data_IF_351256029611
#
_entry.id   IF_351256029611
#
_cell.length_a   1.000
_cell.length_b   1.000
_cell.length_c   1.000
_cell.angle_alpha   90.00
_cell.angle_beta   90.00
_cell.angle_gamma   90.00
#
_symmetry.space_group_name_H-M   'P 1'
#
loop_
_entity.id
_entity.type
_entity.pdbx_description
1 polymer ?
#
# COMPACT_ATOMS: atom_id res chain seq x y z
N UNK A 1 23.59 2.10 20.39
CA UNK A 1 24.04 1.96 19.25
C UNK A 1 25.55 1.10 19.02
N UNK A 2 25.98 0.33 17.84
CA UNK A 2 26.80 0.40 18.14
C UNK A 2 27.75 1.43 16.99
N UNK A 3 28.91 1.68 17.48
CA UNK A 3 30.17 2.82 16.52
C UNK A 3 30.01 3.21 15.06
N UNK A 4 29.78 2.15 14.97
CA UNK A 4 29.30 2.04 13.61
C UNK A 4 27.82 2.40 12.82
N UNK A 5 26.68 1.80 13.46
CA UNK A 5 25.63 2.60 12.99
C UNK A 5 25.36 3.70 13.27
N UNK A 6 25.56 4.78 14.60
CA UNK A 6 26.29 6.02 14.82
C UNK A 6 26.85 6.72 13.55
N UNK A 7 27.74 6.40 12.73
CA UNK A 7 28.87 6.73 11.73
C UNK A 7 27.73 7.01 10.65
N UNK A 8 27.28 5.82 10.91
CA UNK A 8 25.98 5.50 9.35
C UNK A 8 24.78 6.88 9.63
N UNK A 9 23.99 6.77 10.92
CA UNK A 9 23.30 7.98 11.03
C UNK A 9 23.83 9.29 10.89
N UNK A 10 25.00 9.55 11.19
CA UNK A 10 25.47 11.11 10.86
C UNK A 10 25.80 10.87 8.99
N UNK A 11 26.19 9.99 8.44
CA UNK A 11 26.29 9.91 7.16
C UNK A 11 24.89 9.99 6.21
N UNK A 12 23.83 9.62 6.50
CA UNK A 12 22.14 9.53 6.48
C UNK A 12 21.80 11.59 6.35
N UNK A 13 22.19 11.50 7.69
CA UNK A 13 21.85 13.18 7.46
C UNK A 13 22.85 14.07 6.81
N UNK A 14 24.28 13.99 6.81
CA UNK A 14 25.04 14.73 5.71
C UNK A 14 24.16 14.34 4.63
N UNK A 15 23.92 13.46 4.14
CA UNK A 15 23.52 13.08 2.89
C UNK A 15 21.91 13.86 2.34
N UNK A 16 21.13 13.73 3.52
CA UNK A 16 19.86 13.82 3.11
C UNK A 16 20.10 15.75 3.26
N UNK A 17 21.27 16.34 3.86
CA UNK A 17 20.99 17.91 4.08
C UNK A 17 21.50 18.48 2.46
N UNK A 18 22.57 17.50 2.15
CA UNK A 18 23.01 18.07 0.88
C UNK A 18 22.57 17.51 -0.43
N UNK A 19 21.42 16.52 -0.69
CA UNK A 19 20.70 15.86 -1.52
C UNK A 19 19.16 16.10 -1.58
N UNK A 20 18.89 16.56 -0.60
CA UNK A 20 16.98 16.36 -0.32
C UNK A 20 16.50 17.79 -0.56
N UNK A 21 16.26 18.59 -1.66
CA UNK A 21 15.79 19.91 -1.60
C UNK A 21 14.67 20.45 0.00
N UNK A 22 15.04 21.64 0.31
CA UNK A 22 14.16 21.99 1.27
C UNK A 22 12.33 21.95 0.59
N UNK A 23 11.84 22.12 -0.58
CA UNK A 23 10.86 21.60 -0.78
C UNK A 23 9.93 20.25 -0.71
N UNK A 24 10.80 19.13 -0.46
CA UNK A 24 10.82 17.76 -0.22
C UNK A 24 10.63 17.38 1.13
N UNK A 25 11.34 18.48 1.62
CA UNK A 25 11.05 17.93 3.59
C UNK A 25 9.68 18.98 3.81
N UNK A 26 8.59 18.72 3.47
CA UNK A 26 7.47 19.14 3.45
C UNK A 26 6.09 18.34 3.02
N UNK A 27 5.06 18.34 3.90
CA UNK A 27 4.07 17.71 3.47
C UNK A 27 3.84 17.56 2.40
N UNK A 28 3.54 16.00 2.20
CA UNK A 28 3.27 15.96 0.05
C UNK A 28 1.98 16.42 -0.20
N UNK A 29 1.89 16.87 -1.09
CA UNK A 29 0.34 17.50 -1.98
C UNK A 29 0.08 16.02 -2.81
N UNK A 30 -0.99 15.64 -3.10
CA UNK A 30 -1.44 14.79 -3.81
C UNK A 30 -1.35 14.80 -5.30
N UNK A 31 -0.97 16.19 -5.58
CA UNK A 31 -0.59 16.45 -6.82
C UNK A 31 0.85 16.32 -7.00
N UNK A 32 1.58 16.55 -5.94
CA UNK A 32 2.95 16.37 -6.00
C UNK A 32 3.47 15.22 -5.76
N UNK A 33 3.12 13.91 -5.76
CA UNK A 33 3.31 12.35 -5.80
C UNK A 33 3.94 11.89 -7.22
N UNK A 34 4.83 11.47 -7.19
CA UNK A 34 5.73 10.94 -7.91
C UNK A 34 5.81 9.38 -7.79
N UNK A 35 4.72 9.30 -9.28
CA UNK A 35 4.03 7.60 -9.44
C UNK A 35 5.28 6.82 -10.64
N UNK A 36 5.58 5.51 -10.48
CA UNK A 36 6.49 4.98 -10.74
C UNK A 36 5.72 4.82 -12.48
N UNK A 37 6.73 4.83 -13.56
CA UNK A 37 5.77 4.65 -14.32
C UNK A 37 7.01 4.05 -15.52
N UNK A 38 6.92 3.57 -17.17
CA UNK A 38 7.39 3.72 -17.80
C UNK A 38 7.59 5.14 -18.38
N UNK A 39 6.55 6.01 -18.51
CA UNK A 39 6.78 7.43 -18.34
C UNK A 39 6.53 8.43 -17.19
N UNK A 40 7.55 8.43 -16.51
CA UNK A 40 7.76 8.82 -15.14
C UNK A 40 7.49 10.30 -15.38
N UNK A 41 6.23 10.90 -14.63
CA UNK A 41 5.79 12.37 -14.53
C UNK A 41 6.46 13.01 -13.14
N UNK A 42 7.36 14.01 -13.09
CA UNK A 42 8.15 14.80 -12.24
C UNK A 42 7.25 15.99 -12.18
N UNK A 43 6.42 15.95 -11.19
CA UNK A 43 5.99 17.21 -11.23
C UNK A 43 6.72 18.36 -10.63
N UNK A 44 7.38 18.76 -10.23
CA UNK A 44 8.66 19.54 -9.98
C UNK A 44 9.87 19.07 -10.57
N UNK A 45 10.86 20.30 -10.44
CA UNK A 45 12.83 19.74 -10.82
C UNK A 45 13.39 19.59 -9.71
N UNK A 46 12.87 19.78 -8.29
CA UNK A 46 12.85 19.44 -6.99
C UNK A 46 12.69 18.07 -6.95
N UNK A 47 11.35 17.33 -7.07
CA UNK A 47 11.07 16.19 -7.18
C UNK A 47 11.80 15.14 -7.63
N UNK A 48 12.30 15.76 -9.03
CA UNK A 48 13.09 14.81 -10.01
C UNK A 48 14.56 14.73 -9.65
N UNK A 49 14.99 15.54 -8.83
CA UNK A 49 16.19 15.81 -8.03
C UNK A 49 16.32 14.68 -6.78
N UNK A 50 15.21 15.06 -6.31
CA UNK A 50 15.06 13.63 -5.00
C UNK A 50 15.21 12.70 -5.42
N UNK A 51 14.31 12.38 -6.51
CA UNK A 51 13.89 11.17 -6.90
C UNK A 51 15.38 10.23 -7.19
N UNK A 52 16.13 11.49 -8.83
CA UNK A 52 17.69 10.63 -8.99
C UNK A 52 18.70 10.58 -7.92
N UNK A 53 18.71 10.94 -6.65
CA UNK A 53 19.43 11.01 -5.73
C UNK A 53 19.20 9.82 -5.03
N UNK A 54 17.96 9.08 -4.53
CA UNK A 54 17.47 8.60 -3.87
C UNK A 54 17.38 6.83 -4.51
N UNK A 55 17.55 7.17 -6.01
CA UNK A 55 17.32 6.17 -7.07
C UNK A 55 19.00 5.62 -7.01
N UNK A 56 19.71 6.66 -7.38
CA UNK A 56 21.58 6.63 -7.15
C UNK A 56 22.39 5.77 -6.33
N UNK A 57 21.70 6.08 -4.70
CA UNK A 57 22.00 5.63 -3.74
C UNK A 57 21.60 4.19 -3.31
N UNK A 58 20.08 3.73 -4.24
CA UNK A 58 19.64 2.22 -3.65
C UNK A 58 18.42 2.35 -2.51
N UNK A 59 18.30 3.60 -2.18
CA UNK A 59 17.48 3.86 -1.23
C UNK A 59 16.24 3.79 -1.27
N UNK A 60 15.83 4.09 -2.59
CA UNK A 60 14.11 3.82 -2.54
C UNK A 60 13.94 1.83 -2.32
N UNK A 61 14.99 0.81 -2.35
CA UNK A 61 14.53 -0.38 -1.83
C UNK A 61 16.24 -0.51 -0.90
N UNK A 62 16.28 -0.14 -0.06
CA UNK A 62 17.41 -0.01 0.88
C UNK A 62 18.20 -1.15 1.30
N UNK A 63 16.79 -2.28 1.49
CA UNK A 63 17.60 -3.51 1.80
C UNK A 63 17.77 -4.77 0.54
N UNK A 64 17.28 -4.53 -0.60
CA UNK A 64 17.45 -5.46 -1.51
C UNK A 64 18.85 -5.56 -1.70
N UNK A 65 19.25 -6.43 -2.66
CA UNK A 65 20.67 -6.45 -2.98
C UNK A 65 20.62 -5.54 -4.38
N UNK A 66 22.49 -5.13 -4.05
CA UNK A 66 22.79 -4.11 -5.54
C UNK A 66 22.64 -4.38 -6.35
N UNK A 67 23.09 -5.87 -7.05
CA UNK A 67 22.84 -6.64 -8.05
C UNK A 67 21.26 -6.28 -8.88
N UNK A 68 20.12 -5.99 -8.06
CA UNK A 68 18.78 -5.25 -8.50
C UNK A 68 18.64 -4.08 -8.07
N UNK A 69 19.46 -2.94 -8.16
CA UNK A 69 19.08 -1.69 -7.63
C UNK A 69 18.90 -1.01 -6.45
N UNK A 70 19.26 -2.30 -5.33
CA UNK A 70 18.55 -1.93 -3.97
C UNK A 70 20.24 -1.18 -3.31
N UNK A 71 19.91 -0.74 -2.07
CA UNK A 71 20.77 -0.46 -1.48
C UNK A 71 21.91 -1.09 -0.47
N UNK A 72 21.51 -2.75 -0.53
CA UNK A 72 22.29 -3.35 0.45
C UNK A 72 22.51 -3.24 1.90
N UNK A 73 21.63 -2.58 2.12
CA UNK A 73 21.56 -2.17 3.39
C UNK A 73 21.58 -3.26 4.75
N UNK A 74 21.85 -3.42 5.51
CA UNK A 74 21.09 -4.07 6.58
C UNK A 74 20.21 -3.73 6.97
N UNK A 75 19.26 -4.46 7.88
CA UNK A 75 18.00 -4.34 8.54
C UNK A 75 18.07 -2.79 9.37
N UNK A 76 19.36 -3.19 10.11
CA UNK A 76 19.12 -1.79 11.57
C UNK A 76 20.25 -0.65 10.64
N UNK A 77 20.27 -0.80 9.60
CA UNK A 77 20.83 0.46 8.94
C UNK A 77 19.33 1.17 8.20
N UNK A 78 19.02 0.17 7.09
CA UNK A 78 17.46 0.64 6.79
C UNK A 78 16.52 1.43 7.82
N UNK A 79 16.51 0.98 9.08
CA UNK A 79 15.96 1.16 10.28
C UNK A 79 16.15 2.85 10.70
N UNK A 80 17.22 2.73 10.36
CA UNK A 80 17.85 4.00 10.79
C UNK A 80 18.05 5.27 9.67
N UNK A 81 17.95 4.79 8.47
CA UNK A 81 17.65 5.29 6.80
C UNK A 81 16.22 5.99 7.25
N UNK A 82 15.34 5.32 7.21
CA UNK A 82 13.92 5.54 7.34
C UNK A 82 13.56 6.37 8.58
N UNK A 83 14.12 6.38 9.55
CA UNK A 83 13.67 7.31 10.70
C UNK A 83 14.70 8.17 10.56
N UNK A 84 15.67 8.59 9.60
CA UNK A 84 16.22 10.23 9.88
C UNK A 84 15.49 10.49 8.49
N UNK A 85 15.00 9.89 7.48
CA UNK A 85 14.15 10.44 6.56
C UNK A 85 12.81 11.40 7.08
N UNK A 86 12.07 10.48 7.66
CA UNK A 86 11.04 10.66 8.44
C UNK A 86 11.62 12.38 9.74
N UNK A 87 12.83 11.93 10.57
CA UNK A 87 13.05 13.32 11.22
C UNK A 87 13.17 14.50 10.84
N UNK A 88 13.96 14.27 9.23
CA UNK A 88 13.74 15.60 8.18
C UNK A 88 12.96 15.93 7.52
N UNK A 89 11.98 14.88 7.95
CA UNK A 89 10.50 15.63 6.98
C UNK A 89 10.47 15.18 5.50
N UNK A 90 11.26 14.25 5.02
CA UNK A 90 11.53 14.14 3.83
C UNK A 90 10.50 13.26 3.06
N UNK A 91 10.14 13.73 1.77
CA UNK A 91 8.56 13.15 0.75
C UNK A 91 9.45 11.51 0.40
N UNK A 92 8.42 10.84 0.34
CA UNK A 92 8.91 9.31 -0.66
C UNK A 92 9.06 9.89 -1.82
N UNK A 93 10.34 9.34 -2.31
CA UNK A 93 10.65 9.46 -3.67
C UNK A 93 9.98 9.03 -4.84
N UNK A 94 9.29 7.62 -4.87
CA UNK A 94 8.33 7.64 -5.63
C UNK A 94 7.10 6.56 -4.82
N UNK A 95 6.34 6.44 -5.87
CA UNK A 95 4.70 5.81 -5.25
C UNK A 95 4.90 4.56 -5.60
N UNK A 96 5.03 3.05 -5.50
CA UNK A 96 5.43 1.84 -5.76
C UNK A 96 4.75 0.66 -5.14
N UNK A 97 3.87 -0.07 -5.91
CA UNK A 97 3.55 -1.03 -5.47
C UNK A 97 4.68 -2.40 -5.58
N UNK A 98 5.25 -2.22 -6.72
CA UNK A 98 6.20 -3.11 -6.79
C UNK A 98 7.59 -2.91 -5.70
N UNK A 99 7.43 -2.04 -5.35
CA UNK A 99 8.16 -2.02 -3.91
C UNK A 99 8.42 -3.20 -2.82
N UNK A 100 6.97 -2.36 -2.06
CA UNK A 100 6.36 -3.09 -0.87
C UNK A 100 5.79 -4.06 -0.96
N UNK A 101 5.15 -4.58 -2.45
CA UNK A 101 4.84 -5.54 -2.38
C UNK A 101 5.40 -6.93 -3.04
N UNK A 102 5.35 -6.74 -4.79
CA UNK A 102 5.81 -7.63 -5.53
C UNK A 102 7.48 -7.77 -4.88
N UNK A 103 8.07 -6.96 -5.21
CA UNK A 103 9.66 -6.95 -5.46
C UNK A 103 9.97 -8.09 -4.04
N UNK A 104 9.43 -7.74 -2.88
CA UNK A 104 9.76 -8.99 -2.05
C UNK A 104 9.35 -10.39 -2.41
N UNK A 105 8.24 -10.20 -2.77
CA UNK A 105 7.81 -11.40 -3.86
C UNK A 105 9.01 -12.39 -4.39
N UNK A 106 8.93 -11.20 -5.64
CA UNK A 106 9.86 -11.50 -6.61
C UNK A 106 11.52 -12.15 -6.28
N UNK A 107 11.81 -11.65 -5.40
CA UNK A 107 13.48 -11.60 -4.38
C UNK A 107 12.92 -12.98 -3.30
N UNK A 108 11.86 -13.70 -3.13
CA UNK A 108 11.72 -15.05 -2.33
C UNK A 108 11.11 -15.73 -3.41
N UNK A 109 10.15 -15.70 -4.56
CA UNK A 109 9.89 -17.00 -5.49
C UNK A 109 10.40 -16.86 -6.89
N UNK A 110 10.71 -16.01 -7.12
CA UNK A 110 10.90 -15.39 -8.75
C UNK A 110 12.34 -16.27 -8.87
N UNK A 111 12.77 -16.53 -10.23
CA UNK A 111 13.73 -17.16 -10.66
C UNK A 111 15.03 -16.19 -10.93
N UNK A 112 16.21 -16.60 -11.00
CA UNK A 112 17.28 -15.20 -11.26
C UNK A 112 17.19 -14.66 -12.59
N UNK A 113 16.18 -15.05 -13.63
CA UNK A 113 15.98 -14.86 -14.56
C UNK A 113 14.47 -13.32 -14.42
N UNK A 114 13.93 -13.68 -13.36
CA UNK A 114 12.57 -12.81 -13.33
C UNK A 114 13.26 -11.76 -12.54
N UNK A 115 14.11 -12.32 -11.25
CA UNK A 115 14.95 -11.14 -10.70
C UNK A 115 15.46 -10.03 -11.50
N UNK A 116 16.18 -10.40 -12.35
CA UNK A 116 17.55 -9.22 -13.45
C UNK A 116 16.35 -8.85 -14.39
N UNK A 117 15.03 -9.55 -14.62
CA UNK A 117 14.13 -8.57 -15.38
C UNK A 117 13.45 -7.27 -14.89
N UNK A 118 12.69 -7.70 -13.70
CA UNK A 118 11.94 -7.27 -12.56
C UNK A 118 12.50 -6.06 -11.83
N UNK A 119 13.20 -6.67 -11.01
CA UNK A 119 14.08 -5.64 -9.88
C UNK A 119 14.37 -4.06 -9.62
N UNK A 120 15.20 -4.44 -11.08
CA UNK A 120 15.71 -3.13 -11.30
C UNK A 120 14.54 -2.11 -12.03
N UNK A 121 14.06 -2.54 -12.85
CA UNK A 121 12.90 -1.85 -13.34
C UNK A 121 12.04 -1.09 -12.15
N UNK A 122 12.10 -1.71 -11.14
CA UNK A 122 10.95 -1.70 -9.71
C UNK A 122 11.77 -0.60 -8.74
N UNK A 123 13.20 -0.56 -8.87
CA UNK A 123 13.53 -0.26 -7.88
C UNK A 123 13.83 1.10 -8.41
N UNK A 124 14.05 1.44 -9.52
CA UNK A 124 14.44 2.73 -10.26
C UNK A 124 13.23 3.24 -10.64
N UNK A 125 11.94 2.60 -10.42
CA UNK A 125 10.52 3.29 -10.79
C UNK A 125 9.96 3.29 -12.38
N UNK A 126 10.90 2.56 -13.19
CA UNK A 126 10.56 2.48 -14.27
C UNK A 126 9.15 1.48 -14.54
N UNK A 127 8.65 1.19 -13.76
CA UNK A 127 7.53 -0.29 -13.88
C UNK A 127 6.56 0.79 -13.06
N UNK A 128 4.89 0.90 -13.09
CA UNK A 128 4.17 0.42 -12.18
C UNK A 128 3.37 -0.10 -12.57
N UNK A 129 3.21 -1.01 -10.96
CA UNK A 129 2.41 -2.05 -10.75
C UNK A 129 1.03 -1.88 -10.35
N UNK A 130 0.18 -3.04 -10.77
CA UNK A 130 -1.08 -2.93 -10.18
C UNK A 130 -1.65 -4.35 -9.93
N UNK A 131 -2.70 -4.58 -8.75
CA UNK A 131 -2.84 -5.78 -7.89
C UNK A 131 -4.25 -6.37 -8.74
N UNK A 132 -3.95 -7.31 -9.48
CA UNK A 132 -4.99 -8.47 -9.97
C UNK A 132 -5.59 -9.38 -9.08
N UNK A 133 -6.29 -9.10 -7.80
CA UNK A 133 -7.23 -10.64 -7.37
C UNK A 133 -8.11 -10.32 -7.24
N UNK A 134 -8.94 -9.69 -6.42
CA UNK A 134 -10.17 -9.58 -6.44
C UNK A 134 -11.54 -9.50 -7.34
N UNK A 135 -12.35 -10.46 -7.43
CA UNK A 135 -13.22 -10.52 -8.68
C UNK A 135 -14.22 -9.98 -8.53
N UNK A 136 -15.78 -10.04 -9.20
CA UNK A 136 -16.79 -9.43 -8.55
C UNK A 136 -17.55 -10.81 -7.65
N UNK A 137 -17.23 -12.13 -8.14
CA UNK A 137 -17.62 -12.77 -7.15
C UNK A 137 -16.47 -13.63 -5.84
N UNK A 138 -15.37 -13.06 -5.96
CA UNK A 138 -14.06 -13.39 -5.17
C UNK A 138 -13.88 -12.48 -5.19
N UNK A 139 -14.30 -11.60 -3.74
CA UNK A 139 -13.18 -10.37 -2.70
C UNK A 139 -13.05 -11.63 -1.41
N UNK A 140 -13.85 -11.54 -0.38
CA UNK A 140 -13.09 -12.42 0.42
C UNK A 140 -12.79 -13.78 0.57
N UNK A 141 -14.18 -14.31 -0.15
CA UNK A 141 -13.39 -16.25 -0.69
C UNK A 141 -13.02 -15.86 -1.64
N UNK A 142 -11.66 -14.92 -1.52
CA UNK A 142 -10.52 -14.88 -2.74
C UNK A 142 -10.03 -16.19 -3.56
N UNK A 143 -10.24 -17.46 -2.95
CA UNK A 143 -9.67 -18.45 -3.32
C UNK A 143 -10.95 -19.03 -4.59
N UNK A 144 -12.08 -18.46 -4.71
CA UNK A 144 -12.99 -18.65 -5.59
C UNK A 144 -12.72 -18.08 -6.81
N UNK A 145 -11.94 -17.16 -6.92
CA UNK A 145 -11.53 -16.68 -8.49
C UNK A 145 -12.08 -17.46 -10.26
N UNK A 146 -12.65 -16.76 -10.84
CA UNK A 146 -12.78 -17.59 -11.96
C UNK A 146 -12.04 -17.11 -13.02
N UNK A 147 -11.47 -15.83 -12.94
CA UNK A 147 -10.28 -15.53 -14.66
C UNK A 147 -9.24 -16.74 -14.59
N UNK A 148 -9.23 -17.44 -15.65
CA UNK A 148 -8.86 -18.43 -16.21
C UNK A 148 -7.50 -18.00 -17.44
N UNK A 149 -6.35 -19.25 -17.06
CA UNK A 149 -5.01 -18.65 -17.72
C UNK A 149 -5.20 -20.43 -18.55
N UNK A 150 -4.81 -20.37 -19.64
CA UNK A 150 -4.53 -21.84 -20.40
C UNK A 150 -3.27 -21.77 -21.25
N UNK A 151 -2.13 -22.78 -20.44
CA UNK A 151 -1.10 -22.84 -20.97
C UNK A 151 -1.10 -23.02 -22.57
N UNK A 152 -0.49 -22.45 -23.63
CA UNK A 152 -0.53 -23.01 -24.98
C UNK A 152 0.46 -22.77 -25.37
N UNK A 153 1.85 -23.96 -25.76
CA UNK A 153 2.56 -23.73 -25.94
C UNK A 153 3.67 -22.89 -24.70
N UNK A 154 4.34 -22.06 -25.10
CA UNK A 154 5.07 -20.84 -23.59
C UNK A 154 4.18 -20.11 -23.37
N UNK A 155 2.77 -19.87 -24.12
CA UNK A 155 2.26 -18.25 -23.47
C UNK A 155 0.68 -18.96 -23.20
N UNK A 156 0.39 -18.26 -21.97
CA UNK A 156 -1.00 -18.29 -21.11
C UNK A 156 -1.83 -17.33 -21.61
N UNK A 157 -3.12 -17.80 -21.93
CA UNK A 157 -4.04 -17.31 -22.72
C UNK A 157 -5.47 -17.33 -21.40
N UNK A 158 -5.63 -15.60 -21.17
CA UNK A 158 -6.09 -15.39 -19.88
C UNK A 158 -7.54 -14.50 -20.25
N UNK A 159 -8.46 -15.16 -20.05
CA UNK A 159 -10.21 -14.98 -20.04
C UNK A 159 -10.48 -14.42 -18.43
N UNK A 160 -11.37 -13.35 -18.36
CA UNK A 160 -12.29 -13.08 -16.93
C UNK A 160 -11.91 -11.87 -16.56
N UNK A 161 -12.00 -11.73 -15.93
CA UNK A 161 -12.19 -9.70 -14.99
C UNK A 161 -11.72 -9.89 -13.39
N UNK A 162 -10.68 -8.54 -13.58
CA UNK A 162 -10.71 -8.21 -11.71
C UNK A 162 -11.11 -6.35 -11.47
N UNK A 163 -12.02 -6.98 -10.00
CA UNK A 163 -12.15 -5.75 -10.02
C UNK A 163 -11.26 -4.89 -8.80
N UNK A 164 -11.65 -3.39 -8.48
CA UNK A 164 -11.10 -2.74 -7.20
C UNK A 164 -9.28 -3.36 -7.57
N UNK A 165 -9.18 -2.88 -8.36
CA UNK A 165 -8.00 -2.65 -8.84
C UNK A 165 -7.24 -1.54 -8.84
N UNK A 166 -6.26 -1.33 -7.78
CA UNK A 166 -6.08 0.20 -7.57
C UNK A 166 -5.22 0.67 -8.99
N UNK A 167 -5.36 1.75 -9.31
CA UNK A 167 -4.95 2.80 -10.00
C UNK A 167 -4.39 1.70 -11.74
N UNK A 168 -5.08 0.91 -11.97
CA UNK A 168 -5.27 -0.02 -13.46
C UNK A 168 -4.53 0.69 -14.20
N UNK A 169 -5.11 1.79 -14.36
CA UNK A 169 -5.42 2.50 -15.54
C UNK A 169 -4.42 3.62 -15.68
N UNK A 170 -3.74 3.76 -15.00
CA UNK A 170 -2.20 4.01 -15.21
C UNK A 170 -1.01 3.21 -14.75
N UNK A 171 -1.46 1.98 -14.68
CA UNK A 171 -0.52 0.91 -14.62
C UNK A 171 0.53 -0.07 -15.42
N UNK A 172 1.60 -0.34 -16.10
CA UNK A 172 1.98 -0.90 -16.92
C UNK A 172 1.89 -2.25 -16.84
N UNK A 173 1.86 -3.30 -15.60
CA UNK A 173 2.17 -4.32 -15.47
C UNK A 173 1.06 -4.09 -14.57
N UNK A 174 0.53 -6.15 -14.41
CA UNK A 174 -0.40 -6.12 -13.25
C UNK A 174 0.53 -7.69 -12.75
N UNK A 175 0.30 -7.76 -11.41
CA UNK A 175 0.39 -9.21 -11.08
C UNK A 175 -0.96 -9.97 -10.66
N UNK A 176 -0.99 -10.91 -11.03
CA UNK A 176 -2.35 -11.57 -11.27
C UNK A 176 -2.35 -12.88 -10.66
N UNK A 177 -3.99 -13.46 -9.71
CA UNK A 177 -4.06 -14.68 -9.60
C UNK A 177 -4.96 -15.23 -10.49
N UNK A 178 -4.48 -15.94 -10.98
CA UNK A 178 -5.62 -16.87 -11.86
C UNK A 178 -5.87 -18.52 -11.77
N UNK A 179 -7.16 -18.39 -12.44
CA UNK A 179 -7.46 -20.03 -12.47
C UNK A 179 -6.35 -21.07 -13.12
N UNK A 180 -5.82 -21.69 -12.94
CA UNK A 180 -5.01 -22.28 -13.96
C UNK A 180 -5.11 -24.13 -14.13
N UNK A 181 -6.44 -24.74 -12.97
CA UNK A 181 -6.70 -26.00 -12.95
C UNK A 181 -7.84 -26.04 -11.92
N UNK A 182 -8.67 -26.82 -12.13
CA UNK A 182 -9.57 -26.85 -11.40
C UNK A 182 -9.75 -28.56 -10.49
N UNK A 183 -9.48 -27.92 -8.89
CA UNK A 183 -9.44 -28.81 -8.27
C UNK A 183 -10.56 -28.87 -6.81
N UNK A 184 -10.16 -30.21 -6.05
CA UNK A 184 -11.21 -30.13 -4.83
C UNK A 184 -11.03 -29.05 -4.20
N UNK A 185 -10.00 -28.46 -3.76
CA UNK A 185 -9.11 -27.69 -3.23
C UNK A 185 -9.17 -26.20 -4.10
N UNK A 186 -9.75 -25.43 -3.83
CA UNK A 186 -9.81 -24.14 -4.46
C UNK A 186 -8.77 -23.25 -4.89
N UNK A 187 -7.86 -23.46 -3.58
CA UNK A 187 -6.27 -23.04 -3.71
C UNK A 187 -5.29 -23.45 -4.40
N UNK A 188 -5.61 -24.96 -4.69
CA UNK A 188 -4.35 -25.85 -5.25
C UNK A 188 -4.59 -25.54 -6.69
N UNK A 189 -5.99 -24.63 -7.50
CA UNK A 189 -5.63 -24.45 -9.14
C UNK A 189 -4.97 -23.08 -9.21
N UNK A 190 -4.83 -22.38 -8.47
CA UNK A 190 -4.11 -20.99 -8.42
C UNK A 190 -2.52 -20.81 -8.88
N UNK A 191 -2.82 -19.99 -9.93
CA UNK A 191 -1.25 -19.66 -10.47
C UNK A 191 -1.33 -18.06 -10.19
N UNK A 192 0.14 -17.49 -10.19
CA UNK A 192 0.61 -15.98 -9.58
C UNK A 192 0.82 -15.55 -11.29
N UNK A 193 0.53 -14.89 -12.28
CA UNK A 193 1.05 -14.64 -13.15
C UNK A 193 1.20 -12.74 -13.27
N UNK A 194 2.44 -12.55 -14.28
CA UNK A 194 2.89 -11.19 -14.22
C UNK A 194 2.27 -10.89 -15.78
N UNK A 195 1.42 -9.87 -15.79
CA UNK A 195 0.75 -9.47 -16.98
C UNK A 195 0.60 -8.00 -17.08
N UNK A 196 1.59 -8.04 -19.25
CA UNK A 196 1.58 -6.45 -19.52
C UNK A 196 0.44 -6.15 -19.51
N UNK A 197 0.07 -5.02 -18.88
CA UNK A 197 -0.96 -4.01 -19.68
C UNK A 197 -1.12 -3.42 -20.50
N UNK A 198 -0.27 -2.90 -21.13
CA UNK A 198 0.04 -2.51 -22.69
C UNK A 198 -0.29 -3.38 -24.08
N UNK A 199 -1.17 -4.36 -23.96
CA UNK A 199 -1.41 -5.13 -25.05
C UNK A 199 -2.53 -4.85 -25.57
N UNK A 200 -3.21 -5.54 -26.30
CA UNK A 200 -4.95 -5.58 -26.74
C UNK A 200 -5.44 -6.45 -26.24
N UNK A 201 -6.69 -6.48 -26.49
CA UNK A 201 -8.19 -7.20 -25.60
C UNK A 201 -7.95 -7.29 -24.02
N UNK A 202 -7.30 -5.88 -23.61
CA UNK A 202 -7.68 -5.62 -21.87
C UNK A 202 -8.06 -3.95 -21.93
N UNK A 203 -9.59 -4.54 -21.49
CA UNK A 203 -10.51 -3.31 -20.89
C UNK A 203 -10.11 -2.62 -20.12
N UNK A 204 -10.08 -1.57 -19.37
CA UNK A 204 -10.07 -0.93 -17.97
C UNK A 204 -10.83 0.23 -18.03
N UNK A 205 -11.89 0.04 -16.46
CA UNK A 205 -12.92 0.93 -16.64
C UNK A 205 -12.44 1.25 -15.13
N UNK A 206 -12.50 2.63 -14.73
CA UNK A 206 -11.96 3.25 -13.62
C UNK A 206 -13.85 3.45 -12.65
N UNK A 207 -13.52 3.00 -11.58
CA UNK A 207 -14.79 2.74 -10.63
C UNK A 207 -14.83 4.37 -10.35
N UNK A 208 -15.77 4.63 -9.88
CA UNK A 208 -16.74 6.34 -9.39
C UNK A 208 -16.75 6.15 -8.23
N UNK A 209 -16.52 6.21 -7.14
CA UNK A 209 -16.72 6.41 -5.94
C UNK A 209 -17.43 7.47 -5.25
N UNK A 210 -17.97 8.01 -4.22
CA UNK A 210 -18.47 8.66 -3.16
C UNK A 210 -17.38 10.07 -3.51
N UNK A 211 -16.54 9.28 -2.87
CA UNK A 211 -15.45 10.57 -2.83
C UNK A 211 -15.77 11.21 -4.41
N UNK A 212 -16.33 10.75 -5.00
CA UNK A 212 -16.22 11.47 -6.80
C UNK A 212 -14.30 11.02 -7.22
N UNK A 213 -13.52 10.39 -6.96
CA UNK A 213 -12.85 10.14 -7.21
C UNK A 213 -12.80 8.80 -7.86
N UNK A 214 -12.07 8.16 -8.71
CA UNK A 214 -11.83 6.24 -9.33
C UNK A 214 -10.37 6.05 -9.15
N UNK A 215 -9.98 5.89 -7.96
CA UNK A 215 -8.76 4.98 -7.71
C UNK A 215 -8.72 3.69 -7.73
N UNK A 216 -9.98 3.04 -8.44
CA UNK A 216 -9.96 1.74 -8.18
C UNK A 216 -10.67 1.49 -9.47
N UNK A 217 -10.05 -0.09 -10.49
CA UNK A 217 -10.73 -0.16 -11.89
C UNK A 217 -11.33 -1.64 -11.92
N UNK A 218 -12.35 -1.92 -12.68
CA UNK A 218 -12.30 -2.80 -12.77
C UNK A 218 -11.59 -3.27 -14.69
N UNK A 219 -10.95 -4.77 -15.01
CA UNK A 219 -9.89 -4.70 -15.55
C UNK A 219 -10.62 -6.45 -16.28
N UNK A 220 -10.79 -6.22 -17.46
CA UNK A 220 -11.37 -7.54 -18.34
C UNK A 220 -10.15 -7.44 -19.23
N UNK A 221 -10.11 -8.84 -19.47
CA UNK A 221 -9.39 -10.06 -20.22
C UNK A 221 -10.09 -11.05 -21.08
N UNK A 222 -9.56 -10.57 -22.43
CA UNK A 222 -10.44 -11.23 -23.49
C UNK A 222 -8.98 -11.89 -24.54
N UNK A 223 -8.46 -13.30 -24.19
CA UNK A 223 -7.61 -13.98 -24.53
C UNK A 223 -5.97 -13.24 -24.37
N UNK A 224 -6.06 -12.57 -23.45
CA UNK A 224 -5.17 -11.81 -23.14
C UNK A 224 -3.76 -12.49 -22.64
N UNK A 225 -2.40 -12.41 -23.22
CA UNK A 225 -1.32 -12.98 -23.54
C UNK A 225 -0.08 -12.53 -22.25
N UNK A 226 0.30 -14.03 -21.60
CA UNK A 226 1.28 -13.97 -20.97
C UNK A 226 2.35 -14.99 -20.89
N UNK A 227 3.56 -14.58 -20.91
CA UNK A 227 4.50 -15.45 -20.94
C UNK A 227 4.64 -16.47 -20.23
N UNK A 228 4.80 -17.84 -20.08
CA UNK A 228 5.27 -18.69 -19.11
C UNK A 228 6.22 -18.59 -18.36
N UNK A 229 7.16 -17.56 -18.68
CA UNK A 229 8.34 -17.05 -17.86
C UNK A 229 7.41 -16.17 -16.86
N UNK A 230 6.93 -15.77 -17.23
CA UNK A 230 6.04 -14.71 -16.14
C UNK A 230 5.26 -15.30 -15.04
N UNK A 231 5.63 -16.38 -14.96
CA UNK A 231 4.70 -17.07 -13.71
C UNK A 231 5.62 -17.13 -12.46
N UNK A 232 5.30 -16.50 -11.36
CA UNK A 232 5.83 -16.88 -10.24
C UNK A 232 5.64 -18.42 -9.56
N UNK A 233 6.95 -18.75 -9.01
CA UNK A 233 7.16 -20.15 -8.39
C UNK A 233 6.32 -21.52 -9.68
N UNK A 234 5.97 -22.50 -9.15
CA UNK A 234 5.21 -23.53 -9.83
C UNK A 234 3.25 -23.73 -10.11
N UNK A 235 3.56 -23.55 -11.61
CA UNK A 235 2.04 -23.29 -11.91
C UNK A 235 0.96 -23.92 -10.63
N UNK A 236 0.17 -23.58 -10.49
CA UNK A 236 -0.83 -23.96 -9.45
C UNK A 236 -0.18 -23.71 -7.72
N UNK A 237 1.08 -23.19 -7.61
CA UNK A 237 1.37 -22.62 -6.19
C UNK A 237 1.55 -21.11 -5.95
N UNK A 238 0.45 -20.78 -6.87
CA UNK A 238 0.18 -18.78 -6.32
C UNK A 238 -0.64 -18.84 -5.32
N UNK A 239 -1.25 -19.36 -4.98
CA UNK A 239 -2.03 -19.28 -3.70
C UNK A 239 -0.77 -19.00 -2.57
N UNK A 240 0.16 -19.69 -2.37
CA UNK A 240 1.44 -19.70 -1.15
C UNK A 240 1.73 -18.24 -1.51
N UNK A 241 2.54 -17.95 -3.11
CA UNK A 241 2.56 -16.21 -3.39
C UNK A 241 1.73 -15.89 -2.50
N UNK A 242 0.38 -15.63 -3.17
CA UNK A 242 -0.03 -14.75 -2.71
C UNK A 242 -0.68 -14.44 -0.76
N UNK A 243 -0.44 -15.42 -0.35
CA UNK A 243 -0.12 -15.16 0.94
C UNK A 243 1.19 -14.39 1.34
N UNK A 244 2.14 -15.01 1.08
CA UNK A 244 3.17 -14.09 1.51
C UNK A 244 2.83 -12.40 0.73
N UNK A 245 2.36 -12.01 -0.31
CA UNK A 245 1.81 -10.78 -0.95
C UNK A 245 1.13 -10.17 0.27
N UNK A 246 0.09 -10.83 0.44
CA UNK A 246 -0.79 -10.03 1.54
C UNK A 246 -0.13 -9.54 2.75
N UNK A 247 0.97 -10.42 3.02
CA UNK A 247 1.65 -10.49 4.77
C UNK A 247 2.04 -9.37 4.40
N UNK A 248 3.14 -8.44 2.92
CA UNK A 248 3.65 -7.13 2.86
C UNK A 248 1.89 -6.39 2.51
N UNK A 249 1.28 -6.72 2.03
CA UNK A 249 0.12 -5.51 1.97
C UNK A 249 -0.35 -5.13 3.55
N UNK A 250 -0.77 -6.24 3.90
CA UNK A 250 -0.74 -5.88 5.68
C UNK A 250 0.19 -4.94 6.25
N UNK A 251 1.31 -5.13 6.80
CA UNK A 251 2.49 -4.03 6.89
C UNK A 251 2.52 -2.83 6.31
N UNK A 252 2.31 -2.64 4.89
CA UNK A 252 2.06 -1.74 4.19
C UNK A 252 0.70 -0.50 4.52
N UNK A 253 -0.35 -1.06 4.65
CA UNK A 253 -1.56 -0.88 5.05
C UNK A 253 -1.63 -0.14 6.45
N UNK A 254 -1.03 -0.68 7.09
CA UNK A 254 -0.35 -0.79 8.41
C UNK A 254 0.03 0.83 8.72
N UNK A 255 1.38 0.89 7.92
CA UNK A 255 2.02 1.89 7.92
C UNK A 255 1.04 3.27 7.14
N UNK A 256 0.63 3.19 6.44
CA UNK A 256 -0.44 4.16 5.81
C UNK A 256 -1.24 4.95 6.71
N UNK A 257 -1.70 3.68 7.43
CA UNK A 257 -2.74 4.28 8.37
C UNK A 257 -2.23 5.68 9.24
N UNK A 258 -0.84 5.55 9.30
CA UNK A 258 0.21 6.44 10.29
C UNK A 258 0.56 6.97 9.88
N UNK A 259 0.35 7.16 8.08
CA UNK A 259 0.83 8.47 7.54
C UNK A 259 -0.39 9.44 6.18
N UNK A 260 -1.30 9.48 7.05
CA UNK A 260 -1.96 10.41 6.95
C UNK A 260 -1.62 11.28 6.00
N UNK A 261 -2.18 11.86 4.64
CA UNK A 261 -1.93 12.52 3.73
C UNK A 261 -1.99 13.99 3.64
N UNK A 262 -2.76 14.42 4.88
CA UNK A 262 -3.09 15.65 5.22
C UNK A 262 -2.70 16.19 6.69
N UNK A 263 -2.41 16.77 7.29
CA UNK A 263 -2.15 17.05 8.83
C UNK A 263 -3.58 17.49 9.16
N UNK A 264 -4.83 16.73 9.57
CA UNK A 264 -5.85 17.17 9.84
C UNK A 264 -6.18 16.19 11.06
N UNK A 265 -5.72 16.82 12.03
CA UNK A 265 -5.98 15.80 13.21
C UNK A 265 -7.47 16.48 14.20
N UNK A 266 -8.25 15.54 14.58
CA UNK A 266 -9.85 15.55 14.71
C UNK A 266 -9.86 17.15 16.05
N UNK A 267 -8.50 17.05 16.65
CA UNK A 267 -8.66 17.88 17.64
C UNK A 267 -7.99 19.58 17.20
N UNK A 268 -7.53 19.70 16.04
CA UNK A 268 -7.35 20.86 15.66
C UNK A 268 -8.12 21.20 14.80
N UNK A 269 -9.29 20.34 14.22
CA UNK A 269 -10.77 20.55 13.46
C UNK A 269 -11.51 21.12 14.50
N UNK A 270 -11.75 20.49 16.00
CA UNK A 270 -12.69 20.32 16.60
C UNK A 270 -12.41 22.17 17.58
N UNK A 271 -11.23 22.44 17.44
CA UNK A 271 -10.92 23.71 18.26
C UNK A 271 -11.04 24.88 17.23
N UNK A 272 -11.06 24.85 15.79
CA UNK A 272 -10.92 25.51 15.01
C UNK A 272 -12.75 25.53 14.84
N UNK A 273 -13.27 24.82 14.79
CA UNK A 273 -15.11 24.60 14.29
C UNK A 273 -16.13 25.20 15.57
N UNK A 274 -17.07 25.90 15.02
CA UNK A 274 -18.17 26.90 16.14
C UNK A 274 -19.59 26.18 15.61
N UNK A 275 -19.42 24.92 14.74
CA UNK A 275 -20.61 24.25 14.50
C UNK A 275 -21.18 23.61 15.46
N UNK A 276 -20.88 23.42 16.71
CA UNK A 276 -21.58 22.12 17.17
C UNK A 276 -22.13 22.91 19.05
N UNK A 277 -22.85 22.68 19.20
CA UNK A 277 -23.17 23.43 20.96
C UNK A 277 -22.76 22.75 22.10
N UNK A 278 -22.66 23.42 23.29
CA UNK A 278 -21.92 23.26 24.12
C UNK A 278 -22.09 21.60 24.97
N UNK A 279 -23.60 21.00 25.14
CA UNK A 279 -23.33 19.52 25.17
C UNK A 279 -22.78 18.39 24.12
N UNK A 280 -23.22 18.89 22.90
CA UNK A 280 -22.41 18.18 21.65
C UNK A 280 -21.28 18.25 22.04
N UNK A 281 -20.34 19.23 22.17
CA UNK A 281 -18.67 19.59 22.51
C UNK A 281 -18.36 19.02 23.62
N UNK A 282 -18.89 18.78 24.52
CA UNK A 282 -18.39 17.83 25.29
C UNK A 282 -18.53 16.54 25.15
N UNK A 283 -18.97 16.29 24.72
CA UNK A 283 -19.51 14.41 23.84
C UNK A 283 -18.33 14.48 22.65
N UNK A 284 -17.91 15.24 22.10
CA UNK A 284 -17.15 15.14 20.98
C UNK A 284 -16.11 15.14 21.18
N UNK A 285 -15.34 16.23 22.36
CA UNK A 285 -14.19 16.25 23.24
C UNK A 285 -13.94 15.24 23.82
N UNK A 286 -14.67 14.30 24.53
CA UNK A 286 -14.47 12.91 25.08
C UNK A 286 -14.26 11.90 23.48
N UNK A 287 -14.79 11.98 22.76
CA UNK A 287 -14.33 11.22 21.55
C UNK A 287 -12.87 11.31 21.31
N UNK A 288 -12.85 12.57 20.92
CA UNK A 288 -11.78 12.71 20.32
C UNK A 288 -10.61 12.25 21.07
N UNK A 289 -10.79 12.56 22.44
CA UNK A 289 -9.44 12.50 23.56
C UNK A 289 -9.26 10.74 23.29
N UNK A 290 -10.43 9.90 23.47
CA UNK A 290 -10.41 8.37 23.18
C UNK A 290 -9.76 8.03 21.96
N UNK A 291 -10.14 8.81 20.81
CA UNK A 291 -9.20 8.46 19.79
C UNK A 291 -7.77 8.51 19.55
N UNK A 292 -7.48 9.74 20.00
CA UNK A 292 -5.66 10.57 20.60
C UNK A 292 -5.25 8.99 21.78
N UNK A 293 -6.14 8.66 22.56
CA UNK A 293 -5.23 7.54 22.90
C UNK A 293 -5.20 6.31 22.61
N UNK A 294 -6.06 5.90 21.64
CA UNK A 294 -5.89 4.41 21.17
C UNK A 294 -4.56 4.38 20.31
N UNK A 295 -4.90 5.34 19.12
CA UNK A 295 -3.51 6.14 18.39
C UNK A 295 -2.24 6.09 19.15
N UNK A 296 -2.21 6.23 20.23
CA UNK A 296 -0.84 6.23 20.85
C UNK A 296 -0.51 4.93 21.60
N UNK A 297 -1.46 4.23 21.52
CA UNK A 297 -1.84 2.73 22.13
C UNK A 297 -1.05 1.72 20.65
N UNK A 298 -1.83 1.97 19.50
CA UNK A 298 -1.24 1.84 18.33
C UNK A 298 0.01 1.91 17.65
N UNK A 299 0.22 2.92 17.76
CA UNK A 299 2.10 3.49 17.96
C UNK A 299 2.87 2.33 18.78
N UNK A 300 2.35 2.40 20.00
CA UNK A 300 2.70 1.58 21.19
C UNK A 300 3.26 0.29 20.32
N UNK A 301 1.87 -0.31 20.03
CA UNK A 301 1.77 -1.73 19.94
C UNK A 301 2.66 -1.75 18.47
N UNK A 302 3.01 -0.93 17.42
CA UNK A 302 3.84 -1.08 16.51
C UNK A 302 4.81 -1.10 16.68
N UNK A 303 5.47 -0.33 17.57
CA UNK A 303 6.98 -0.43 18.45
C UNK A 303 7.45 -1.73 18.90
N UNK A 304 5.99 -2.04 19.75
CA UNK A 304 6.43 -3.60 20.22
C UNK A 304 6.58 -4.52 19.19
N UNK A 305 5.61 -4.89 18.15
CA UNK A 305 6.13 -5.69 17.44
C UNK A 305 7.14 -5.72 16.97
N UNK A 306 7.70 -4.29 15.81
CA UNK A 306 9.37 -4.09 15.39
C UNK A 306 10.16 -5.05 16.55
N UNK A 307 9.99 -5.12 17.65
CA UNK A 307 11.31 -5.42 18.65
C UNK A 307 10.61 -7.26 18.92
N UNK A 308 9.69 -7.41 19.04
CA UNK A 308 9.08 -9.31 18.58
C UNK A 308 9.61 -10.10 17.87
N UNK A 309 9.45 -9.16 16.16
CA UNK A 309 9.57 -9.39 15.25
C UNK A 309 11.15 -10.04 14.68
N UNK A 310 12.04 -9.55 15.68
CA UNK A 310 13.73 -9.85 15.88
C UNK A 310 14.06 -11.38 16.07
N UNK A 311 12.86 -11.63 17.02
CA UNK A 311 12.87 -13.14 17.91
C UNK A 311 11.96 -13.85 17.61
N UNK A 312 10.90 -13.81 16.52
CA UNK A 312 10.18 -14.20 15.91
C UNK A 312 9.01 -14.03 15.58
N UNK A 313 7.95 -14.53 14.93
CA UNK A 313 6.53 -14.12 14.73
C UNK A 313 6.04 -13.21 16.15
N UNK A 314 5.12 -11.99 15.81
CA UNK A 314 4.68 -11.24 16.78
C UNK A 314 3.32 -11.62 16.52
N UNK A 315 2.36 -12.11 17.52
CA UNK A 315 1.12 -12.31 17.59
C UNK A 315 0.23 -10.69 17.56
N UNK A 316 1.00 -9.77 18.04
CA UNK A 316 0.27 -8.35 18.18
C UNK A 316 0.19 -7.68 16.62
N UNK A 317 0.91 -8.33 15.92
CA UNK A 317 0.84 -7.51 14.20
C UNK A 317 -0.26 -7.99 13.30
N UNK A 318 -1.13 -9.00 14.06
CA UNK A 318 -1.90 -9.14 13.26
C UNK A 318 -3.41 -8.58 13.51
N UNK A 319 -2.78 -7.94 14.74
CA UNK A 319 -4.22 -7.01 15.04
C UNK A 319 -4.09 -5.55 14.37
N UNK A 320 -2.99 -4.98 14.40
CA UNK A 320 -2.62 -3.98 13.80
C UNK A 320 -3.39 -3.61 12.44
N UNK A 321 -3.54 -4.13 11.40
CA UNK A 321 -4.20 -3.83 9.79
C UNK A 321 -5.96 -3.20 10.85
N UNK A 322 -6.54 -4.31 11.71
CA UNK A 322 -8.04 -4.27 12.07
C UNK A 322 -7.84 -2.68 13.05
N UNK A 323 -6.88 -2.65 14.02
CA UNK A 323 -7.07 -1.49 14.72
C UNK A 323 -6.89 -0.19 14.35
N UNK A 324 -5.64 -0.28 13.44
CA UNK A 324 -5.52 0.87 12.38
C UNK A 324 -6.73 1.27 10.99
N UNK A 325 -7.06 0.21 10.78
CA UNK A 325 -7.95 0.59 9.85
C UNK A 325 -9.44 1.25 10.56
N UNK A 326 -9.55 0.75 11.22
CA UNK A 326 -11.18 1.30 12.38
C UNK A 326 -10.61 2.97 13.21
N UNK A 327 -9.11 2.87 13.81
CA UNK A 327 -9.28 3.96 13.96
C UNK A 327 -9.21 5.25 13.05
N UNK A 328 -8.33 5.15 11.79
CA UNK A 328 -8.52 5.61 10.63
C UNK A 328 -10.36 6.02 10.46
N UNK A 329 -11.20 5.11 10.14
CA UNK A 329 -12.28 5.72 10.08
C UNK A 329 -12.81 6.56 10.88
N UNK A 330 -12.87 6.21 12.47
CA UNK A 330 -13.00 7.41 13.71
C UNK A 330 -12.53 8.53 13.50
N UNK A 331 -11.12 8.57 12.88
CA UNK A 331 -10.67 10.10 12.37
C UNK A 331 -11.21 11.01 11.84
N UNK A 332 -12.11 10.57 10.56
CA UNK A 332 -12.16 11.14 9.69
C UNK A 332 -14.17 11.24 9.78
N UNK A 333 -14.42 10.39 10.48
CA UNK A 333 -15.99 10.54 11.15
C UNK A 333 -15.56 11.48 12.41
N UNK A 334 -14.66 11.75 13.27
CA UNK A 334 -14.23 12.89 13.93
C UNK A 334 -14.24 14.26 13.44
N UNK A 335 -13.26 14.42 12.18
CA UNK A 335 -13.53 15.92 11.47
C UNK A 335 -14.51 16.11 11.11
N UNK A 336 -15.26 14.74 10.31
CA UNK A 336 -16.50 15.12 9.68
C UNK A 336 -17.87 16.04 11.17
N UNK A 337 -17.70 15.27 11.80
CA UNK A 337 -18.62 15.65 12.94
C UNK A 337 -18.16 17.27 13.53
N UNK A 338 -16.63 17.25 13.75
CA UNK A 338 -16.59 19.18 14.41
C UNK A 338 -16.99 20.14 13.45
N UNK A 339 -17.11 19.58 12.09
CA UNK A 339 -17.68 20.82 11.13
C UNK A 339 -19.32 20.75 10.78
N UNK A 340 -19.61 20.10 11.61
CA UNK A 340 -21.45 19.66 11.29
C UNK A 340 -21.74 19.33 9.93
N UNK A 341 -22.77 19.95 9.92
CA UNK A 341 -23.33 20.00 8.25
C UNK A 341 -22.08 20.02 6.39
N UNK A 342 -21.75 21.39 7.40
CA UNK A 342 -20.33 21.86 6.51
C UNK A 342 -19.23 20.58 5.83
N UNK A 343 -19.19 19.49 7.15
CA UNK A 343 -18.20 18.65 7.02
C UNK A 343 -18.84 17.84 5.79
N UNK A 344 -19.30 17.22 5.29
CA UNK A 344 -20.04 16.44 4.25
C UNK A 344 -20.29 17.17 2.68
N UNK A 345 -20.21 18.37 2.79
CA UNK A 345 -20.57 19.59 1.58
C UNK A 345 -19.08 18.81 0.92
N UNK A 346 -19.80 18.60 -0.76
CA UNK A 346 -18.84 18.27 -1.60
C UNK A 346 -18.58 19.12 -3.05
N UNK A 347 -18.33 20.09 -2.84
CA UNK A 347 -18.70 21.76 -4.31
C UNK A 347 -17.26 20.83 -5.30
N UNK A 348 -17.66 20.38 -6.17
CA UNK A 348 -17.19 19.65 -7.97
C UNK A 348 -15.65 20.86 -7.97
N UNK A 349 -15.56 22.25 -7.40
CA UNK A 349 -14.98 23.47 -8.25
C UNK A 349 -13.97 23.92 -6.59
N UNK A 350 -14.73 23.47 -5.94
CA UNK A 350 -13.87 24.20 -4.87
C UNK A 350 -12.09 23.45 -4.45
N UNK A 351 -11.21 23.29 -4.08
CA UNK A 351 -10.23 22.52 -3.33
C UNK A 351 -10.48 23.81 -1.77
N UNK A 352 -10.03 22.66 -1.20
CA UNK A 352 -9.24 23.34 0.60
C UNK A 352 -9.77 22.37 1.41
N UNK A 353 -9.41 22.28 2.99
CA UNK A 353 -9.07 21.07 3.95
C UNK A 353 -10.97 20.68 4.28
N UNK A 354 -12.10 21.46 3.83
CA UNK A 354 -13.10 20.95 4.24
C UNK A 354 -13.46 19.86 3.71
N UNK A 355 -13.30 20.21 1.93
CA UNK A 355 -13.36 18.78 0.55
C UNK A 355 -12.98 18.24 0.99
N UNK A 356 -11.28 18.02 1.23
CA UNK A 356 -10.96 16.76 1.35
C UNK A 356 -11.04 16.06 3.06
N UNK A 357 -11.65 16.72 3.77
CA UNK A 357 -12.16 16.08 4.95
C UNK A 357 -13.53 15.16 4.48
N UNK A 358 -14.62 15.77 3.19
CA UNK A 358 -15.40 15.00 3.41
C UNK A 358 -15.13 14.01 2.20
N UNK A 359 -14.17 14.05 1.48
CA UNK A 359 -13.46 12.93 0.22
C UNK A 359 -13.17 11.56 1.04
N UNK A 360 -12.27 12.39 1.84
CA UNK A 360 -11.27 11.05 3.03
C UNK A 360 -12.74 10.77 3.63
N UNK A 361 -13.14 10.93 4.22
CA UNK A 361 -14.26 10.28 5.15
C UNK A 361 -14.76 9.10 4.37
N UNK A 362 -15.22 9.65 3.27
CA UNK A 362 -15.83 8.59 1.82
C UNK A 362 -14.91 7.47 1.89
N UNK A 363 -13.61 7.59 1.23
CA UNK A 363 -12.41 6.87 1.10
C UNK A 363 -12.13 6.07 2.16
N UNK A 364 -12.34 6.30 3.19
CA UNK A 364 -12.02 5.57 5.07
C UNK A 364 -12.75 4.43 5.05
N UNK A 365 -13.88 4.17 4.44
CA UNK A 365 -14.41 2.91 4.53
C UNK A 365 -13.96 2.25 3.19
N UNK A 366 -13.32 1.89 2.14
CA UNK A 366 -12.22 1.36 1.87
C UNK A 366 -11.38 0.83 3.07
N UNK A 367 -10.70 1.55 3.75
CA UNK A 367 -9.87 0.79 4.42
C UNK A 367 -10.11 -0.24 5.44
N UNK A 368 -11.16 -0.46 5.65
CA UNK A 368 -11.75 -1.55 6.56
C UNK A 368 -11.71 -2.75 6.06
N UNK A 369 -12.37 -2.81 4.77
CA UNK A 369 -12.72 -4.06 3.71
C UNK A 369 -11.53 -4.38 2.87
N UNK A 370 -10.16 -3.41 2.83
CA UNK A 370 -9.27 -3.55 1.43
C UNK A 370 -8.05 -4.49 2.74
N UNK A 371 -7.16 -5.15 1.89
CA UNK A 371 -6.46 -6.02 2.93
C UNK A 371 -6.81 -6.94 3.66
N UNK A 372 -8.48 -7.29 3.73
CA UNK A 372 -9.28 -8.27 4.50
C UNK A 372 -10.23 -7.56 5.22
N UNK A 373 -11.42 -7.46 5.21
CA UNK A 373 -12.03 -6.89 6.30
C UNK A 373 -12.04 -7.04 7.60
N UNK A 374 -12.79 -6.25 8.20
CA UNK A 374 -12.76 -6.37 9.70
C UNK A 374 -13.08 -7.61 10.22
N UNK A 375 -14.21 -8.02 9.68
CA UNK A 375 -14.67 -9.85 9.92
C UNK A 375 -13.74 -10.32 9.79
N UNK A 376 -12.95 -10.99 8.78
CA UNK A 376 -12.25 -11.51 8.00
C UNK A 376 -10.62 -11.24 8.76
N UNK A 377 -10.26 -9.91 9.55
CA UNK A 377 -8.98 -10.14 10.23
C UNK A 377 -9.72 -10.57 12.19
N UNK A 378 -10.86 -10.34 11.75
CA UNK A 378 -11.19 -10.25 13.21
C UNK A 378 -11.57 -12.33 13.69
N UNK A 379 -11.34 -13.01 12.40
CA UNK A 379 -11.61 -14.64 12.44
C UNK A 379 -9.64 -14.90 12.40
N UNK A 380 -8.93 -14.26 11.80
CA UNK A 380 -7.29 -14.18 12.25
C UNK A 380 -7.31 -13.84 13.18
N UNK A 381 -7.70 -13.17 13.71
CA UNK A 381 -7.44 -13.49 15.61
C UNK A 381 -7.98 -14.18 16.28
N UNK A 382 -9.09 -14.32 16.29
CA UNK A 382 -9.87 -15.58 17.19
C UNK A 382 -9.29 -16.74 16.78
N UNK A 383 -9.07 -17.32 15.76
CA UNK A 383 -7.86 -18.41 15.16
C UNK A 383 -6.41 -18.43 15.92
N UNK A 384 -5.93 -17.77 15.61
CA UNK A 384 -4.35 -17.34 15.63
C UNK A 384 -3.83 -16.91 16.63
N UNK A 385 -4.65 -16.07 17.47
CA UNK A 385 -4.47 -15.04 19.20
C UNK A 385 -4.84 -15.77 20.41
N UNK A 386 -6.01 -15.66 19.86
CA UNK A 386 -7.08 -16.48 21.03
C UNK A 386 -7.09 -17.87 20.97
N UNK A 387 -7.08 -18.88 20.00
CA UNK A 387 -7.57 -20.26 20.19
C UNK A 387 -8.53 -20.67 20.16
N UNK A 388 -9.07 -19.96 19.46
CA UNK A 388 -11.06 -19.90 19.52
C UNK A 388 -11.12 -21.33 18.28
N UNK A 389 -12.17 -22.19 18.36
CA UNK A 389 -12.63 -23.08 17.32
C UNK A 389 -13.10 -22.31 16.13
N UNK A 390 -12.80 -22.61 14.88
CA UNK A 390 -13.42 -22.03 13.78
C UNK A 390 -14.75 -22.67 13.08
#
# INVERSE_FOLDING_TARGET
>A
MTDQLESFSLEVDAWIEEHCPESMRTPMPVSEQVWASSDINFPTTDSKTWFDAMVSKGWCTPEWPVEYGGGGLSFEESKILRSRLKFFGCRPAQINFGISMLGPVILEFGTDDQKKEFLPKISRGEIWWCQGFSEPGAGSDLANISTSAQLKGREYFINGSKIWTSEANKADWMYCLVRTAKTEKKQAGISFILINLRQPNIDIKPIKLLSGQSPFCQVFFDDVLAKESHRIAAENDGWKVAKRLLEFERTMMADLGSEGAVDVEPIKTYKNSKAIDAPGQLKLHKKIIKHEMRNHLIDLTMARTGIESKVGFSPAALILKYISTEETQTRWELNVTSLGAGGLEIVEKSQGPKQEIAKSFFYSKAYTIAGGSSEVQLNIISKHILGLPS
#
